data_IF_386922039664
#
_entry.id   IF_386922039664
#
_cell.length_a   1.000
_cell.length_b   1.000
_cell.length_c   1.000
_cell.angle_alpha   90.00
_cell.angle_beta   90.00
_cell.angle_gamma   90.00
#
_symmetry.space_group_name_H-M   'P 1'
#
loop_
_entity.id
_entity.type
_entity.pdbx_description
1 polymer ?
#
# COMPACT_ATOMS: atom_id res chain seq x y z
N UNK A 1 -13.54 -6.93 -25.54
CA UNK A 1 -13.38 -5.76 -24.94
C UNK A 1 -11.81 -5.34 -25.80
N UNK A 2 -11.85 -4.04 -25.93
CA UNK A 2 -10.92 -3.19 -26.31
C UNK A 2 -9.70 -3.03 -25.54
N UNK A 3 -8.51 -3.33 -26.38
CA UNK A 3 -7.08 -3.32 -25.87
C UNK A 3 -7.30 -2.12 -24.69
N UNK A 4 -7.76 -0.99 -24.84
CA UNK A 4 -7.90 0.23 -24.18
C UNK A 4 -8.68 0.16 -22.37
N UNK A 5 -9.50 -0.52 -22.79
CA UNK A 5 -10.22 -0.49 -21.39
C UNK A 5 -10.09 -1.69 -20.37
N UNK A 6 -9.17 -2.83 -20.59
CA UNK A 6 -8.49 -3.63 -20.01
C UNK A 6 -7.60 -3.11 -18.61
N UNK A 7 -6.91 -1.75 -18.80
CA UNK A 7 -6.57 -1.54 -17.65
C UNK A 7 -7.37 -1.08 -16.41
N UNK A 8 -8.08 -0.28 -17.13
CA UNK A 8 -9.36 0.51 -16.12
C UNK A 8 -10.28 -0.50 -15.82
N UNK A 9 -10.34 -1.83 -16.23
CA UNK A 9 -11.20 -2.67 -15.86
C UNK A 9 -10.50 -3.36 -14.69
N UNK A 10 -8.91 -3.38 -14.55
CA UNK A 10 -7.90 -3.99 -13.35
C UNK A 10 -8.41 -3.13 -12.36
N UNK A 11 -8.39 -1.67 -12.38
CA UNK A 11 -8.33 -0.83 -11.63
C UNK A 11 -9.81 -0.94 -10.82
N UNK A 12 -10.94 -1.35 -11.18
CA UNK A 12 -11.81 -1.17 -10.74
C UNK A 12 -12.13 -2.51 -10.13
N UNK A 13 -11.48 -4.06 -10.77
CA UNK A 13 -11.31 -5.01 -9.74
C UNK A 13 -10.43 -4.56 -8.81
N UNK A 14 -9.59 -3.67 -9.05
CA UNK A 14 -8.62 -3.95 -7.58
C UNK A 14 -9.34 -3.35 -6.48
N UNK A 15 -10.12 -1.72 -6.58
CA UNK A 15 -11.15 -1.46 -5.93
C UNK A 15 -12.17 -2.40 -5.26
N UNK A 16 -12.30 -3.49 -5.71
CA UNK A 16 -13.86 -4.43 -5.31
C UNK A 16 -13.02 -5.15 -4.38
N UNK A 17 -11.67 -5.63 -4.98
CA UNK A 17 -10.68 -6.86 -4.32
C UNK A 17 -10.03 -6.16 -2.78
N UNK A 18 -10.04 -4.76 -2.66
CA UNK A 18 -9.49 -4.14 -1.38
C UNK A 18 -11.15 -3.89 -0.57
N UNK A 19 -12.08 -3.64 -1.15
CA UNK A 19 -13.28 -3.53 -0.56
C UNK A 19 -13.48 -5.26 -0.11
N UNK A 20 -13.63 -6.22 -0.59
CA UNK A 20 -13.36 -7.71 -0.07
C UNK A 20 -12.22 -7.88 1.10
N UNK A 21 -11.24 -7.29 0.48
CA UNK A 21 -10.12 -7.89 1.60
C UNK A 21 -10.61 -7.23 3.13
N UNK A 22 -11.35 -5.87 3.20
CA UNK A 22 -11.53 -5.47 4.39
C UNK A 22 -12.72 -5.82 5.00
N UNK A 23 -13.75 -6.14 4.09
CA UNK A 23 -14.70 -6.89 4.72
C UNK A 23 -14.83 -8.39 5.16
N UNK A 24 -13.38 -8.73 4.83
CA UNK A 24 -13.03 -10.73 5.33
C UNK A 24 -12.43 -10.25 6.26
N UNK A 25 -11.69 -9.28 6.27
CA UNK A 25 -11.02 -8.94 7.84
C UNK A 25 -11.61 -8.64 8.69
N UNK A 26 -12.78 -8.05 8.33
CA UNK A 26 -14.03 -7.36 9.45
C UNK A 26 -14.24 -8.65 10.00
N UNK A 27 -14.82 -9.53 9.15
CA UNK A 27 -15.47 -10.89 9.41
C UNK A 27 -14.68 -11.77 9.71
N UNK A 28 -13.31 -11.72 9.43
CA UNK A 28 -12.48 -12.33 10.57
C UNK A 28 -12.30 -12.49 11.71
N UNK A 29 -12.06 -10.95 12.20
CA UNK A 29 -11.69 -10.01 13.19
C UNK A 29 -13.48 -10.79 14.28
N UNK A 30 -14.42 -10.60 14.03
CA UNK A 30 -15.79 -10.92 14.59
C UNK A 30 -16.21 -12.27 14.75
N UNK A 31 -15.13 -13.14 14.25
CA UNK A 31 -15.44 -14.30 14.17
C UNK A 31 -14.12 -15.41 14.69
N UNK A 32 -13.45 -14.61 15.87
CA UNK A 32 -12.33 -15.38 16.43
C UNK A 32 -11.23 -15.54 15.63
N UNK A 33 -11.39 -14.87 14.62
CA UNK A 33 -10.27 -15.38 13.27
C UNK A 33 -9.85 -16.49 13.05
N UNK A 34 -10.88 -17.08 12.76
CA UNK A 34 -10.89 -18.48 11.43
C UNK A 34 -9.69 -18.42 10.43
N UNK A 35 -8.74 -19.35 10.71
CA UNK A 35 -7.67 -19.27 9.79
C UNK A 35 -7.86 -19.48 8.00
N UNK A 36 -8.96 -19.78 7.99
CA UNK A 36 -9.55 -19.83 6.57
C UNK A 36 -10.04 -18.80 5.89
N UNK A 37 -10.50 -17.40 7.06
CA UNK A 37 -10.99 -16.30 6.69
C UNK A 37 -9.67 -15.36 6.13
N UNK A 38 -8.64 -15.79 7.23
CA UNK A 38 -7.32 -14.98 7.10
C UNK A 38 -6.63 -15.15 6.11
N UNK A 39 -6.93 -16.27 5.64
CA UNK A 39 -6.25 -16.81 4.29
C UNK A 39 -6.48 -16.24 2.90
N UNK A 40 -7.66 -16.16 3.43
CA UNK A 40 -8.56 -15.59 2.31
C UNK A 40 -8.57 -14.35 2.34
N UNK A 41 -8.65 -13.66 3.38
CA UNK A 41 -7.78 -12.17 2.95
C UNK A 41 -6.39 -12.11 2.49
N UNK A 42 -5.72 -12.53 3.07
CA UNK A 42 -4.42 -12.55 2.84
C UNK A 42 -4.16 -13.01 1.21
N UNK A 43 -5.21 -13.82 0.40
CA UNK A 43 -5.21 -14.08 -1.12
C UNK A 43 -5.41 -13.30 -1.85
N UNK A 44 -6.70 -12.88 -1.46
CA UNK A 44 -7.59 -11.59 -2.18
C UNK A 44 -6.31 -10.49 -2.17
N UNK A 45 -5.84 -9.95 -1.12
CA UNK A 45 -4.68 -8.99 -0.86
C UNK A 45 -3.74 -9.28 -2.08
N UNK A 46 -2.96 -10.13 -2.04
CA UNK A 46 -1.85 -10.42 -2.63
C UNK A 46 -2.18 -10.41 -4.66
N UNK A 47 -3.51 -11.36 -4.57
CA UNK A 47 -4.19 -11.20 -6.04
C UNK A 47 -4.13 -9.64 -6.45
N UNK A 48 -4.69 -8.79 -5.47
CA UNK A 48 -5.31 -7.36 -5.75
C UNK A 48 -3.68 -6.55 -5.88
N UNK A 49 -2.87 -6.79 -5.19
CA UNK A 49 -1.10 -5.83 -5.27
C UNK A 49 -0.57 -6.81 -6.70
N UNK A 50 -1.00 -7.97 -6.98
CA UNK A 50 -0.12 -8.41 -7.98
C UNK A 50 -0.76 -7.84 -9.34
N UNK A 51 -2.27 -7.36 -9.24
CA UNK A 51 -2.85 -7.18 -10.60
C UNK A 51 -2.88 -5.49 -10.53
N UNK A 52 -2.01 -4.52 -9.62
CA UNK A 52 -1.17 -3.65 -9.93
C UNK A 52 0.02 -3.80 -10.79
N UNK A 53 0.98 -4.92 -10.52
CA UNK A 53 2.32 -4.49 -10.95
C UNK A 53 1.55 -5.27 -12.39
N UNK A 54 0.83 -5.97 -12.82
CA UNK A 54 0.35 -6.46 -13.91
C UNK A 54 -0.54 -4.82 -15.00
N UNK A 55 -1.09 -4.18 -14.49
CA UNK A 55 -1.66 -3.12 -15.21
C UNK A 55 -0.52 -2.08 -15.38
N UNK A 56 0.40 -1.78 -14.63
CA UNK A 56 1.37 -1.16 -15.44
C UNK A 56 1.84 -1.41 -15.82
N UNK A 57 2.66 -3.14 -16.16
CA UNK A 57 3.29 -3.81 -17.24
C UNK A 57 2.61 -3.06 -18.43
N UNK A 58 1.44 -3.83 -18.77
CA UNK A 58 0.25 -3.83 -20.00
C UNK A 58 0.13 -2.10 -20.22
N UNK A 59 -0.08 -1.46 -19.33
CA UNK A 59 -0.75 -0.10 -20.08
C UNK A 59 1.17 0.30 -20.50
N UNK A 60 2.21 0.42 -19.83
CA UNK A 60 3.72 0.70 -20.64
C UNK A 60 3.57 -0.26 -21.74
N UNK A 61 2.94 -1.13 -22.22
CA UNK A 61 3.07 -2.39 -22.98
C UNK A 61 2.48 -2.05 -24.37
N UNK A 62 1.37 -1.30 -24.15
CA UNK A 62 0.26 -1.14 -25.24
C UNK A 62 0.36 0.65 -25.44
N UNK A 63 1.14 1.97 -24.70
CA UNK A 63 1.09 2.42 -24.67
C UNK A 63 -0.45 3.36 -24.82
N UNK A 64 -0.92 2.78 -24.02
CA UNK A 64 -2.85 3.18 -23.89
C UNK A 64 -2.29 3.96 -22.30
N UNK A 65 -2.72 4.98 -22.32
CA UNK A 65 -2.60 6.38 -21.15
C UNK A 65 -4.67 6.56 -21.15
N UNK A 66 -5.03 5.87 -20.26
CA UNK A 66 -6.34 6.22 -19.96
C UNK A 66 -6.69 7.43 -18.87
N UNK A 67 -7.28 8.86 -19.42
CA UNK A 67 -7.90 9.95 -18.34
C UNK A 67 -8.42 9.30 -17.12
N UNK A 68 -9.05 8.38 -17.13
CA UNK A 68 -9.76 7.44 -15.84
C UNK A 68 -8.41 6.54 -15.06
N UNK A 69 -7.94 6.13 -15.58
CA UNK A 69 -6.96 5.21 -15.15
C UNK A 69 -6.09 6.28 -14.49
N UNK A 70 -5.45 7.37 -14.39
CA UNK A 70 -4.33 8.40 -14.26
C UNK A 70 -4.93 8.70 -12.91
N UNK A 71 -6.07 9.16 -12.69
CA UNK A 71 -7.09 9.46 -11.67
C UNK A 71 -7.03 8.15 -10.81
N UNK A 72 -7.48 6.95 -10.75
CA UNK A 72 -8.19 6.38 -10.10
C UNK A 72 -7.22 5.18 -9.60
N UNK A 73 -6.29 4.90 -11.10
CA UNK A 73 -5.35 3.94 -10.20
C UNK A 73 -4.06 4.44 -9.28
N UNK A 74 -4.01 5.69 -8.95
CA UNK A 74 -2.93 6.11 -8.01
C UNK A 74 -4.06 6.12 -6.26
N UNK A 75 -5.45 6.17 -6.88
CA UNK A 75 -6.38 6.24 -5.84
C UNK A 75 -6.08 4.47 -5.21
N UNK A 76 -6.73 3.95 -6.21
CA UNK A 76 -7.06 2.38 -5.35
C UNK A 76 -5.40 1.57 -5.26
N UNK A 77 -4.64 1.84 -5.74
CA UNK A 77 -2.86 1.20 -4.95
C UNK A 77 -2.92 2.12 -3.36
N UNK A 78 -2.80 3.45 -3.03
CA UNK A 78 -3.21 3.83 -1.96
C UNK A 78 -3.92 3.04 -0.84
N UNK A 79 -5.30 3.01 -1.39
CA UNK A 79 -6.22 2.29 -0.44
C UNK A 79 -5.96 0.97 -0.26
N UNK A 80 -5.76 0.12 -1.29
CA UNK A 80 -5.24 -1.45 -0.31
C UNK A 80 -4.05 -1.69 0.62
N UNK A 81 -3.12 -0.50 0.12
CA UNK A 81 -1.87 -0.59 1.04
C UNK A 81 -2.95 0.37 2.77
N UNK A 82 -3.20 1.61 2.20
CA UNK A 82 -3.18 2.27 3.58
C UNK A 82 -4.73 1.98 4.08
N UNK A 83 -5.79 1.30 3.01
CA UNK A 83 -6.81 0.83 3.67
C UNK A 83 -6.69 -0.62 4.64
N UNK A 84 -5.91 -1.46 4.13
CA UNK A 84 -5.37 -2.56 5.32
C UNK A 84 -4.65 -2.48 5.97
N UNK A 85 -3.45 -2.05 5.82
CA UNK A 85 -2.80 -1.06 7.04
C UNK A 85 -4.18 -0.53 8.21
N UNK A 86 -4.49 0.52 7.64
CA UNK A 86 -5.81 0.77 8.62
C UNK A 86 -6.00 0.26 9.53
N UNK A 87 -6.80 -1.12 8.91
CA UNK A 87 -7.61 -1.41 9.57
C UNK A 87 -6.87 -2.30 10.29
N UNK A 88 -5.63 -2.93 9.87
CA UNK A 88 -4.81 -3.83 10.91
C UNK A 88 -4.35 -2.73 12.24
N UNK A 89 -3.94 -1.73 12.64
CA UNK A 89 -3.83 -0.92 13.10
C UNK A 89 -5.03 -0.95 14.42
N UNK A 90 -6.28 -0.64 13.79
CA UNK A 90 -7.46 -0.62 14.45
C UNK A 90 -7.69 -1.68 15.09
N UNK A 91 -7.40 -2.79 14.59
CA UNK A 91 -7.66 -4.07 15.56
C UNK A 91 -6.67 -4.08 16.54
N UNK A 92 -7.13 -4.19 17.57
CA UNK A 92 -6.21 -4.15 19.30
C UNK A 92 -6.47 -5.42 19.65
N UNK A 93 -7.52 -6.66 19.42
CA UNK A 93 -7.82 -7.95 19.88
C UNK A 93 -6.54 -9.09 19.50
N UNK A 94 -5.62 -8.75 18.71
CA UNK A 94 -4.49 -10.01 18.10
C UNK A 94 -3.19 -9.50 17.83
N UNK A 95 -3.17 -8.42 18.28
CA UNK A 95 -1.58 -7.87 18.07
C UNK A 95 -0.62 -8.67 16.68
N UNK A 96 -1.47 -7.24 15.57
CA UNK A 96 -1.06 -7.51 14.26
C UNK A 96 0.37 -6.91 14.18
N UNK A 97 1.11 -6.49 15.46
CA UNK A 97 2.58 -5.32 14.88
C UNK A 97 2.19 -4.28 14.17
N UNK A 98 1.40 -3.88 14.00
CA UNK A 98 0.79 -2.26 13.44
C UNK A 98 0.43 -1.53 13.96
N UNK A 99 0.98 -0.13 14.32
CA UNK A 99 0.97 0.47 15.17
C UNK A 99 0.42 1.88 15.04
N UNK A 100 -0.60 2.83 15.86
CA UNK A 100 -0.99 4.14 15.10
C UNK A 100 0.22 4.69 14.23
N UNK A 101 1.08 5.04 14.99
CA UNK A 101 2.44 5.49 14.80
C UNK A 101 3.12 5.36 13.86
N UNK A 102 3.10 3.91 13.41
CA UNK A 102 3.51 3.15 11.87
C UNK A 102 2.71 3.72 10.73
N UNK A 103 1.35 3.82 11.07
CA UNK A 103 -0.12 3.86 10.02
C UNK A 103 0.21 5.60 9.61
N UNK A 104 0.52 6.37 10.81
CA UNK A 104 0.58 7.93 11.10
C UNK A 104 1.57 8.03 9.77
N UNK A 105 3.14 7.43 9.94
CA UNK A 105 3.73 7.99 9.11
C UNK A 105 3.98 7.27 7.68
N UNK A 106 3.35 6.50 7.46
CA UNK A 106 2.66 5.60 6.21
C UNK A 106 1.45 7.07 5.45
N UNK A 107 0.57 6.89 5.70
CA UNK A 107 -0.62 8.09 5.59
C UNK A 107 -0.20 9.15 5.57
N UNK A 108 1.22 10.26 6.24
CA UNK A 108 1.08 11.36 6.38
C UNK A 108 2.21 11.77 5.11
N UNK A 109 3.18 10.62 5.00
CA UNK A 109 4.12 10.74 3.82
C UNK A 109 3.12 10.31 2.17
N UNK A 110 2.58 9.81 2.41
CA UNK A 110 1.83 9.34 0.96
C UNK A 110 0.79 10.76 0.56
N UNK A 111 0.24 11.19 1.64
CA UNK A 111 -0.36 12.84 1.56
C UNK A 111 0.56 13.87 0.92
N UNK A 112 1.68 13.96 1.79
CA UNK A 112 2.74 15.04 1.64
C UNK A 112 3.08 14.43 0.11
N UNK A 113 3.56 13.90 -0.26
CA UNK A 113 4.52 13.32 -1.63
C UNK A 113 3.77 13.60 -2.73
N UNK A 114 2.18 13.28 -2.72
CA UNK A 114 1.33 13.31 -3.47
C UNK A 114 0.77 15.12 -3.61
N UNK A 115 0.37 15.40 -2.31
CA UNK A 115 0.54 17.04 -2.39
C UNK A 115 1.57 17.94 -2.90
N UNK A 116 2.99 17.25 -2.72
CA UNK A 116 4.17 17.94 -3.35
C UNK A 116 4.05 18.00 -4.97
N UNK A 117 3.77 16.49 -5.08
CA UNK A 117 3.84 16.66 -6.68
C UNK A 117 2.46 17.35 -7.74
N UNK A 118 1.48 17.28 -6.83
CA UNK A 118 0.63 17.90 -7.40
C UNK A 118 0.84 19.66 -7.50
N UNK A 119 1.35 20.12 -6.44
CA UNK A 119 2.12 21.58 -6.41
C UNK A 119 3.26 21.56 -7.47
N UNK A 120 3.94 21.19 -7.55
CA UNK A 120 4.80 21.05 -8.13
C UNK A 120 5.18 21.03 -9.76
N UNK A 121 4.03 19.65 -10.04
CA UNK A 121 3.35 20.28 -11.54
C UNK A 121 2.04 20.96 -12.18
N UNK A 122 1.48 21.78 -11.23
CA UNK A 122 0.76 22.56 -11.37
C UNK A 122 1.38 23.87 -11.74
N UNK A 123 2.70 24.03 -11.42
CA UNK A 123 3.33 25.20 -11.54
C UNK A 123 4.70 24.96 -13.38
N UNK A 124 4.14 23.67 -13.35
CA UNK A 124 4.60 23.81 -14.72
C UNK A 124 6.36 22.83 -14.66
N UNK A 125 6.72 22.24 -13.56
CA UNK A 125 8.00 21.76 -13.56
C UNK A 125 7.61 20.35 -13.01
N UNK A 126 8.27 19.23 -13.85
CA UNK A 126 8.22 17.84 -13.64
C UNK A 126 8.64 17.48 -12.47
N UNK A 127 8.42 16.90 -11.30
CA UNK A 127 8.26 16.33 -10.24
C UNK A 127 8.78 14.63 -10.11
N UNK A 128 9.50 14.09 -11.17
CA UNK A 128 10.24 12.78 -11.12
C UNK A 128 10.50 12.46 -9.82
N UNK A 129 10.33 10.69 -9.90
CA UNK A 129 10.32 9.65 -9.18
C UNK A 129 11.50 9.56 -8.63
N UNK A 130 11.86 9.60 -7.49
CA UNK A 130 13.09 9.07 -6.42
C UNK A 130 13.02 7.41 -6.21
N UNK A 131 14.27 7.01 -6.76
CA UNK A 131 14.70 5.62 -6.60
C UNK A 131 14.46 5.22 -5.08
N UNK A 132 14.27 5.75 -3.94
CA UNK A 132 13.82 6.06 -2.50
C UNK A 132 12.44 5.49 -2.16
N UNK A 133 11.21 5.70 -3.30
CA UNK A 133 10.01 5.04 -3.39
C UNK A 133 10.00 3.94 -3.86
N UNK A 134 11.05 3.43 -4.41
CA UNK A 134 10.94 1.92 -4.44
C UNK A 134 10.72 0.87 -3.17
N UNK A 135 11.91 1.02 -2.72
CA UNK A 135 12.80 0.50 -1.40
C UNK A 135 11.43 0.33 -0.35
N UNK A 136 10.34 1.70 -0.09
CA UNK A 136 9.19 1.76 0.83
C UNK A 136 8.17 0.51 0.23
N UNK A 137 7.66 0.81 -1.17
CA UNK A 137 7.32 0.01 -2.17
C UNK A 137 7.35 -1.66 -1.91
N UNK A 138 8.54 -2.02 -1.83
CA UNK A 138 8.80 -3.24 -1.78
C UNK A 138 8.38 -3.62 -0.28
N UNK A 139 8.62 -3.13 0.74
CA UNK A 139 8.28 -3.32 2.11
C UNK A 139 7.66 -3.42 2.40
N UNK A 140 6.17 -2.05 2.37
CA UNK A 140 5.01 -2.54 2.13
C UNK A 140 4.23 -3.64 1.50
N UNK A 141 4.60 -3.87 0.37
CA UNK A 141 3.79 -5.30 -0.39
C UNK A 141 4.56 -6.54 0.20
N UNK A 142 5.35 -6.34 1.67
CA UNK A 142 5.91 -8.03 1.83
C UNK A 142 5.62 -7.85 3.40
N UNK A 143 5.44 -6.33 3.97
CA UNK A 143 4.87 -6.32 5.15
C UNK A 143 3.53 -6.53 6.01
N UNK A 144 2.89 -5.81 4.70
CA UNK A 144 1.09 -5.80 5.09
C UNK A 144 0.66 -7.24 4.65
N UNK A 145 0.94 -8.24 4.07
CA UNK A 145 0.56 -9.77 3.85
C UNK A 145 1.33 -10.48 5.26
N UNK A 146 2.44 -9.93 5.64
CA UNK A 146 3.12 -10.62 6.62
C UNK A 146 1.82 -10.66 7.55
N UNK A 147 1.75 -9.36 7.78
CA UNK A 147 1.07 -8.56 9.16
C UNK A 147 -0.43 -9.39 8.94
N UNK A 148 -1.29 -9.68 7.81
CA UNK A 148 -2.40 -10.26 7.96
C UNK A 148 -2.03 -11.72 8.25
N UNK A 149 -1.12 -12.54 7.67
CA UNK A 149 -0.55 -13.60 8.35
C UNK A 149 -0.28 -14.09 9.46
N UNK A 150 -0.14 -13.21 10.26
CA UNK A 150 0.41 -13.39 11.63
C UNK A 150 -1.18 -13.35 12.24
N UNK A 151 -2.42 -12.75 11.71
CA UNK A 151 -3.48 -13.25 12.28
C UNK A 151 -4.01 -14.30 12.09
N UNK A 152 -3.68 -15.25 11.70
CA UNK A 152 -4.03 -16.63 11.35
C UNK A 152 -2.75 -18.07 12.44
N UNK A 153 -1.93 -17.04 13.07
CA UNK A 153 -0.74 -17.81 13.77
C UNK A 153 -0.94 -17.55 15.23
N UNK A 154 -1.11 -18.46 15.65
CA UNK A 154 -0.99 -18.27 17.69
C UNK A 154 0.27 -17.79 18.10
N UNK A 155 -0.21 -16.33 18.80
CA UNK A 155 1.28 -15.71 19.47
C UNK A 155 1.79 -16.38 20.41
N UNK A 156 1.02 -17.03 21.21
CA UNK A 156 1.46 -17.59 22.62
C UNK A 156 2.30 -19.04 22.12
N UNK A 157 2.38 -19.75 20.95
CA UNK A 157 3.58 -20.79 20.38
C UNK A 157 4.97 -20.10 20.67
N UNK A 158 5.44 -20.80 21.36
CA UNK A 158 6.65 -20.46 21.40
C UNK A 158 7.80 -20.76 19.79
N UNK A 159 7.23 -21.58 18.96
CA UNK A 159 7.57 -22.21 17.56
C UNK A 159 7.22 -20.93 16.58
N UNK A 160 6.60 -20.25 16.95
CA UNK A 160 6.23 -19.08 16.10
C UNK A 160 6.99 -17.43 16.67
N UNK A 161 7.77 -17.69 17.39
CA UNK A 161 8.27 -16.49 18.37
C UNK A 161 9.01 -15.75 16.94
N UNK A 162 9.78 -16.46 16.16
CA UNK A 162 10.89 -16.21 14.63
C UNK A 162 9.57 -15.33 13.67
N UNK A 163 8.46 -15.89 13.83
CA UNK A 163 7.27 -15.15 12.98
C UNK A 163 6.90 -13.85 13.10
N UNK A 164 6.80 -13.59 14.42
CA UNK A 164 6.55 -12.36 15.24
C UNK A 164 7.39 -11.36 15.02
N UNK A 165 9.15 -11.89 15.15
CA UNK A 165 9.88 -11.01 15.19
C UNK A 165 10.20 -10.48 13.85
N UNK A 166 10.09 -11.53 12.81
CA UNK A 166 10.72 -11.27 11.23
C UNK A 166 9.36 -10.03 11.16
N UNK A 167 8.43 -10.37 11.55
CA UNK A 167 6.89 -9.04 10.46
C UNK A 167 7.50 -7.88 11.59
N UNK A 168 7.62 -7.90 12.60
CA UNK A 168 7.69 -6.73 13.80
C UNK A 168 9.22 -6.33 13.02
N UNK A 169 10.23 -6.74 12.53
CA UNK A 169 11.10 -6.09 12.11
C UNK A 169 11.08 -5.44 10.51
N UNK A 170 10.20 -6.09 9.68
CA UNK A 170 9.50 -5.99 8.53
C UNK A 170 8.69 -4.22 8.57
N UNK A 171 7.92 -4.46 9.36
CA UNK A 171 6.89 -3.51 10.00
C UNK A 171 7.99 -2.00 9.96
N UNK A 172 8.54 -1.89 11.34
CA UNK A 172 9.69 -0.86 11.99
C UNK A 172 10.24 -0.73 10.39
N UNK A 173 11.17 -1.79 9.76
CA UNK A 173 11.57 -1.10 8.51
C UNK A 173 10.94 -0.97 7.17
N UNK A 174 9.72 -0.79 7.13
CA UNK A 174 8.61 -0.38 6.38
C UNK A 174 8.51 1.41 7.02
N UNK A 175 7.65 1.20 7.77
CA UNK A 175 7.63 2.54 8.64
C UNK A 175 9.44 3.80 8.11
N UNK A 176 10.17 3.02 8.80
CA UNK A 176 11.54 3.87 8.55
C UNK A 176 11.90 4.39 6.98
N UNK A 177 11.58 3.81 6.27
CA UNK A 177 11.74 3.44 4.90
C UNK A 177 11.10 4.15 4.45
N UNK A 178 9.82 4.13 4.96
CA UNK A 178 9.01 5.48 4.28
C UNK A 178 9.65 6.51 4.29
N UNK A 179 9.48 7.06 5.91
CA UNK A 179 9.96 8.21 6.81
C UNK A 179 10.81 8.96 5.99
N UNK A 180 12.01 7.93 5.63
CA UNK A 180 13.36 8.20 4.91
C UNK A 180 13.31 8.48 3.30
N UNK A 181 12.53 7.74 2.75
CA UNK A 181 11.65 8.22 1.71
C UNK A 181 11.16 9.55 1.31
N UNK A 182 10.42 10.43 2.68
CA UNK A 182 9.86 11.54 2.57
C UNK A 182 10.62 12.71 1.87
N UNK A 183 11.65 12.68 2.99
CA UNK A 183 12.88 13.57 2.81
C UNK A 183 13.69 13.68 1.70
N UNK A 184 13.54 13.50 0.71
CA UNK A 184 14.18 13.89 -0.80
C UNK A 184 13.00 14.37 -1.62
N UNK A 185 12.03 14.05 -0.95
CA UNK A 185 10.79 14.30 -2.36
C UNK A 185 10.39 15.98 -1.81
N UNK A 186 10.68 16.25 -0.13
CA UNK A 186 10.65 17.66 0.35
C UNK A 186 11.45 18.28 -0.26
N UNK A 187 12.73 17.95 0.01
CA UNK A 187 13.87 18.62 -0.93
C UNK A 187 13.87 19.20 -2.71
N UNK A 188 13.71 18.58 -2.87
CA UNK A 188 13.18 18.11 -4.47
C UNK A 188 12.00 19.32 -5.06
N UNK A 189 11.05 19.14 -4.16
CA UNK A 189 9.88 20.02 -4.03
C UNK A 189 10.36 21.56 -3.78
N UNK A 190 10.94 21.50 -2.57
CA UNK A 190 11.35 23.05 -2.39
C UNK A 190 12.32 23.70 -3.64
N UNK A 191 13.27 23.09 -4.07
CA UNK A 191 13.95 23.57 -5.20
C UNK A 191 13.21 23.83 -6.18
N UNK A 192 12.09 22.80 -6.88
CA UNK A 192 11.56 23.60 -7.89
C UNK A 192 10.86 24.14 -7.61
N UNK A 193 10.20 24.61 -6.62
CA UNK A 193 9.05 25.49 -6.67
C UNK A 193 9.76 26.92 -6.37
N UNK A 194 11.04 26.81 -6.04
CA UNK A 194 11.85 28.29 -6.00
C UNK A 194 12.66 28.37 -7.14
N UNK A 195 12.69 28.01 -7.91
CA UNK A 195 13.16 28.14 -9.92
C UNK A 195 11.86 28.00 -10.71
N UNK A 196 10.35 28.03 -9.84
CA UNK A 196 9.39 28.68 -10.58
C UNK A 196 8.48 30.03 -10.23
N UNK A 197 9.68 30.53 -9.23
CA UNK A 197 9.25 32.52 -8.85
C UNK A 197 10.64 32.91 -9.15
#
# INVERSE_FOLDING_TARGET
MKRSQIPNALTVTRLVMTLAVLLTLDLADRLDQPTTLVLTALTLFVIAALTDALDGFLARRWNVISRFGRIVDPLADKLLILGTAGYLAAVDNFNTGLTAWMLAILLVRELLVTGLRGLVESSGHDFSAVASGKLKMILQSVAIPWAILGMAIDPAAASHTWFFLTRDILLHATALATLASGIPYVINAAIALRDAD
#
